data_IF_908353679082
#
_entry.id   IF_908353679082
#
_cell.length_a   1.000
_cell.length_b   1.000
_cell.length_c   1.000
_cell.angle_alpha   90.00
_cell.angle_beta   90.00
_cell.angle_gamma   90.00
#
_symmetry.space_group_name_H-M   'P 1'
#
loop_
_entity.id
_entity.type
_entity.pdbx_description
1 polymer ?
#
# COMPACT_ATOMS: atom_id res chain seq x y z
N UNK A 1 -33.23 12.57 49.95
CA UNK A 1 -32.94 10.99 50.32
C UNK A 1 -33.35 10.38 48.82
N UNK A 2 -32.19 9.91 48.17
CA UNK A 2 -32.00 9.08 47.08
C UNK A 2 -32.43 7.81 47.17
N UNK A 3 -33.57 7.16 46.26
CA UNK A 3 -33.28 5.94 45.94
C UNK A 3 -34.15 5.53 45.39
N UNK A 4 -33.66 5.50 44.08
CA UNK A 4 -33.66 3.87 43.36
C UNK A 4 -34.79 3.25 42.48
N UNK A 5 -35.28 3.05 41.48
CA UNK A 5 -35.16 2.54 40.19
C UNK A 5 -35.22 1.37 40.25
N UNK A 6 -35.48 0.62 39.11
CA UNK A 6 -36.07 0.75 37.71
C UNK A 6 -37.51 -0.19 37.25
N UNK A 7 -37.72 0.48 36.15
CA UNK A 7 -39.10 -0.61 35.42
C UNK A 7 -38.60 -0.32 34.24
N UNK A 8 -37.59 -1.45 33.19
CA UNK A 8 -37.51 -1.94 32.28
C UNK A 8 -38.39 -2.23 31.10
N UNK A 9 -38.40 -1.59 30.16
CA UNK A 9 -39.54 -1.91 28.84
C UNK A 9 -38.51 -1.53 27.66
N UNK A 10 -37.70 -2.23 26.97
CA UNK A 10 -37.81 -3.51 25.93
C UNK A 10 -37.84 -2.39 24.50
N UNK A 11 -36.26 -2.71 23.57
CA UNK A 11 -36.56 -3.04 22.35
C UNK A 11 -37.13 -2.08 21.03
N UNK A 12 -36.16 -1.55 20.65
CA UNK A 12 -35.77 -1.87 18.91
C UNK A 12 -35.09 -1.07 18.62
N UNK A 13 -33.65 -1.25 18.60
CA UNK A 13 -33.01 -2.44 17.91
C UNK A 13 -32.77 -1.64 16.20
N UNK A 14 -31.48 -1.61 15.82
CA UNK A 14 -31.31 -1.56 14.06
C UNK A 14 -31.98 0.29 13.75
N UNK A 15 -30.34 0.71 13.23
CA UNK A 15 -29.34 0.48 12.70
C UNK A 15 -28.10 1.64 13.13
N UNK A 16 -26.85 1.00 13.93
CA UNK A 16 -25.55 0.89 13.92
C UNK A 16 -25.54 -0.33 12.16
N UNK A 17 -25.61 1.12 10.90
CA UNK A 17 -25.08 0.18 9.56
C UNK A 17 -23.52 0.52 10.00
N UNK A 18 -23.12 -0.91 10.14
CA UNK A 18 -21.81 -1.21 10.06
C UNK A 18 -20.93 -0.63 9.15
N UNK A 19 -20.35 -0.01 9.23
CA UNK A 19 -18.28 0.87 8.97
C UNK A 19 -17.97 -0.09 9.81
N UNK A 20 -18.05 -1.10 10.22
CA UNK A 20 -16.60 -2.54 9.52
C UNK A 20 -17.06 -2.53 8.14
N UNK A 21 -16.60 -1.14 7.58
CA UNK A 21 -16.54 -1.45 5.86
C UNK A 21 -14.94 -2.18 5.93
N UNK A 22 -14.66 -3.45 5.66
CA UNK A 22 -13.75 -3.98 5.12
C UNK A 22 -13.23 -3.05 4.14
N UNK A 23 -11.89 -2.93 4.31
CA UNK A 23 -11.00 -2.97 2.97
C UNK A 23 -11.23 -3.07 1.81
N UNK A 24 -11.50 -2.53 0.82
CA UNK A 24 -11.82 -3.25 -0.57
C UNK A 24 -10.22 -3.87 -0.96
N UNK A 25 -9.86 -4.67 -1.33
CA UNK A 25 -8.84 -5.27 -2.53
C UNK A 25 -8.12 -3.64 -2.81
N UNK A 26 -8.87 -3.35 -3.87
CA UNK A 26 -8.44 -1.71 -4.54
C UNK A 26 -7.85 -0.67 -3.44
N UNK A 27 -8.77 -0.51 -2.37
CA UNK A 27 -8.34 0.34 -1.13
C UNK A 27 -6.84 0.16 -0.89
N UNK A 28 -6.62 -1.60 -0.07
CA UNK A 28 -5.45 -1.83 0.05
C UNK A 28 -4.24 -1.71 -0.59
N UNK A 29 -4.47 -2.35 -2.14
CA UNK A 29 -3.31 -2.12 -2.67
C UNK A 29 -3.09 -0.99 -3.17
N UNK A 30 -4.31 0.39 -2.84
CA UNK A 30 -3.56 1.73 -3.07
C UNK A 30 -2.93 2.31 -2.14
N UNK A 31 -3.31 2.00 -1.54
CA UNK A 31 -2.24 2.51 0.20
C UNK A 31 -1.32 1.79 -0.27
N UNK A 32 -0.73 0.67 -0.04
CA UNK A 32 0.30 -0.45 0.15
C UNK A 32 1.42 0.44 -1.37
N UNK A 33 0.63 0.18 -2.56
CA UNK A 33 1.63 1.56 -3.88
C UNK A 33 1.63 2.85 -3.08
N UNK A 34 1.10 3.66 -2.64
CA UNK A 34 1.57 5.15 -1.81
C UNK A 34 2.11 5.31 -0.89
N UNK A 35 2.04 3.70 -0.14
CA UNK A 35 3.02 3.84 1.22
C UNK A 35 4.57 3.33 0.45
N UNK A 36 4.30 2.92 -0.42
CA UNK A 36 5.65 2.48 -1.46
C UNK A 36 6.63 3.91 -2.09
N UNK A 37 5.59 4.95 -2.83
CA UNK A 37 5.98 6.03 -3.33
C UNK A 37 5.99 6.97 -2.05
N UNK A 38 5.82 7.12 -0.92
CA UNK A 38 6.11 8.17 -0.23
C UNK A 38 7.18 7.61 0.63
N UNK A 39 7.92 6.56 0.24
CA UNK A 39 9.37 6.15 1.16
C UNK A 39 10.46 6.63 -0.04
N UNK A 40 10.12 6.91 -1.29
CA UNK A 40 10.90 7.07 -2.56
C UNK A 40 11.03 8.60 -2.24
N UNK A 41 12.29 8.49 -2.80
CA UNK A 41 13.31 10.32 -2.95
C UNK A 41 12.59 10.66 -4.35
N UNK A 42 12.41 12.04 -4.43
CA UNK A 42 11.51 13.00 -5.29
C UNK A 42 11.64 12.14 -6.81
N UNK A 43 13.50 12.31 -6.91
CA UNK A 43 13.81 11.59 -8.69
C UNK A 43 13.59 10.57 -8.38
N UNK A 44 13.82 9.68 -7.68
CA UNK A 44 12.97 7.94 -7.90
C UNK A 44 11.82 8.09 -8.26
N UNK A 45 10.99 8.90 -7.01
CA UNK A 45 9.54 8.92 -7.27
C UNK A 45 8.36 9.15 -8.61
N UNK A 46 9.21 10.33 -9.09
CA UNK A 46 9.34 11.00 -10.43
C UNK A 46 9.57 10.00 -11.64
N UNK A 47 10.14 9.34 -11.38
CA UNK A 47 10.51 7.87 -12.65
C UNK A 47 10.16 6.82 -12.58
N UNK A 48 9.53 6.62 -11.36
CA UNK A 48 8.37 5.12 -10.67
C UNK A 48 7.15 6.07 -11.76
N UNK A 49 6.72 7.16 -11.56
CA UNK A 49 5.63 7.97 -11.87
C UNK A 49 5.33 8.36 -13.45
N UNK A 50 6.63 7.73 -14.17
CA UNK A 50 6.92 8.01 -15.41
C UNK A 50 6.88 6.57 -16.27
N UNK A 51 6.89 5.41 -15.55
CA UNK A 51 6.94 4.17 -16.12
C UNK A 51 6.01 3.87 -17.26
N UNK A 52 6.32 3.57 -18.43
CA UNK A 52 5.47 3.81 -19.69
C UNK A 52 5.63 1.63 -20.22
N UNK A 53 6.58 1.39 -19.69
CA UNK A 53 6.62 -0.07 -19.79
C UNK A 53 7.58 -1.18 -18.91
N UNK A 54 8.17 -2.04 -19.28
CA UNK A 54 8.80 -3.22 -18.69
C UNK A 54 10.18 -2.97 -18.61
N UNK A 55 10.68 -2.33 -19.68
CA UNK A 55 12.09 -1.60 -19.66
C UNK A 55 12.41 -0.71 -18.75
N UNK A 56 11.61 0.34 -18.34
CA UNK A 56 12.15 1.52 -17.84
C UNK A 56 12.02 1.07 -16.36
N UNK A 57 11.40 0.03 -15.77
CA UNK A 57 11.41 -1.11 -14.47
C UNK A 57 13.10 -1.06 -14.46
N UNK A 58 13.73 -1.38 -14.92
CA UNK A 58 15.45 -1.22 -14.90
C UNK A 58 16.17 -0.35 -14.56
N UNK A 59 15.91 0.84 -15.24
CA UNK A 59 16.47 2.26 -14.75
C UNK A 59 16.24 3.13 -13.76
N UNK A 60 14.68 2.89 -13.36
CA UNK A 60 14.46 3.09 -12.34
C UNK A 60 14.59 2.46 -11.11
N UNK A 61 14.52 1.14 -11.09
CA UNK A 61 15.60 0.08 -10.36
C UNK A 61 16.79 0.07 -10.05
N UNK A 62 18.08 0.60 -10.81
CA UNK A 62 19.07 1.49 -10.70
C UNK A 62 19.28 2.59 -9.82
N UNK A 63 18.09 3.55 -10.30
CA UNK A 63 18.08 4.91 -9.48
C UNK A 63 17.72 4.18 -7.99
N UNK A 64 16.78 3.67 -7.70
CA UNK A 64 16.69 3.01 -6.37
C UNK A 64 17.52 2.26 -5.47
N UNK A 65 18.38 1.83 -6.38
CA UNK A 65 19.63 1.03 -5.86
C UNK A 65 20.99 2.22 -5.24
N UNK A 66 21.25 3.03 -6.17
CA UNK A 66 22.09 4.02 -5.87
C UNK A 66 21.19 4.95 -4.59
N UNK A 67 19.96 5.13 -4.72
CA UNK A 67 19.38 5.71 -3.59
C UNK A 67 19.53 5.10 -2.20
N UNK A 68 19.66 3.71 -2.11
CA UNK A 68 19.83 3.09 -1.12
C UNK A 68 21.08 2.76 -0.34
N UNK A 69 22.09 3.12 -1.47
CA UNK A 69 23.61 2.95 -1.32
C UNK A 69 23.89 4.30 -0.84
N UNK A 70 23.08 5.16 -0.45
CA UNK A 70 23.41 6.90 -0.14
C UNK A 70 23.01 6.75 1.46
N UNK A 71 21.66 6.11 1.86
CA UNK A 71 20.49 6.47 2.71
C UNK A 71 20.56 5.09 3.41
N UNK A 72 21.51 5.03 4.39
CA UNK A 72 20.89 3.70 5.74
C UNK A 72 19.05 4.01 5.85
N UNK A 73 18.98 4.95 6.04
CA UNK A 73 17.50 5.26 6.69
C UNK A 73 16.63 4.67 5.53
N UNK A 74 16.54 5.13 4.09
CA UNK A 74 16.04 4.47 3.27
C UNK A 74 15.54 3.16 3.03
N UNK A 75 17.07 2.72 3.05
CA UNK A 75 17.06 1.00 2.91
C UNK A 75 16.28 0.23 3.85
N UNK A 76 16.44 0.84 4.75
CA UNK A 76 15.19 0.17 6.54
C UNK A 76 14.21 -0.07 6.06
N UNK A 77 13.97 1.29 5.58
CA UNK A 77 12.58 1.40 4.87
C UNK A 77 11.72 0.75 4.06
N UNK A 78 12.55 0.51 3.26
CA UNK A 78 11.96 -0.63 1.96
C UNK A 78 12.47 -1.67 1.81
N UNK A 79 13.19 -1.98 2.89
CA UNK A 79 13.39 -3.27 3.31
C UNK A 79 11.99 -3.94 4.34
N UNK A 80 11.76 -3.06 4.80
CA UNK A 80 10.38 -2.77 5.80
C UNK A 80 9.22 -3.34 4.99
N UNK A 81 9.07 -2.31 3.80
CA UNK A 81 8.29 -2.79 2.81
C UNK A 81 7.88 -3.97 1.98
N UNK A 82 9.50 -4.59 1.44
CA UNK A 82 9.99 -5.79 1.00
C UNK A 82 9.32 -6.85 1.98
N UNK A 83 9.64 -6.51 3.21
CA UNK A 83 9.38 -7.56 4.23
C UNK A 83 7.79 -7.79 4.33
N UNK A 84 6.94 -6.88 4.26
CA UNK A 84 5.32 -6.58 4.55
C UNK A 84 4.86 -7.35 3.58
N UNK A 85 5.17 -7.52 2.01
CA UNK A 85 4.68 -7.74 0.86
C UNK A 85 5.50 -9.19 0.58
N UNK A 86 6.32 -10.13 1.31
CA UNK A 86 6.77 -11.03 1.08
C UNK A 86 8.11 -10.87 0.11
N UNK A 87 8.27 -9.84 -0.63
CA UNK A 87 9.51 -9.96 -1.38
C UNK A 87 10.67 -9.31 -1.52
N UNK A 88 11.31 -10.02 -0.12
CA UNK A 88 12.93 -9.65 0.27
C UNK A 88 14.01 -10.21 -0.13
N UNK A 89 13.80 -11.07 -1.02
CA UNK A 89 14.83 -11.45 -2.04
C UNK A 89 14.44 -10.57 -3.73
N UNK A 90 13.65 -9.84 -4.08
CA UNK A 90 13.53 -8.96 -4.79
C UNK A 90 14.93 -7.97 -5.24
N UNK A 91 15.31 -8.29 -6.72
CA UNK A 91 16.53 -6.75 -6.69
C UNK A 91 15.59 -5.57 -6.59
N UNK A 92 16.07 -4.33 -6.69
CA UNK A 92 15.40 -3.19 -7.31
C UNK A 92 14.87 -2.85 -7.91
N UNK A 93 14.93 -3.31 -9.51
CA UNK A 93 14.21 -3.66 -10.32
C UNK A 93 13.13 -4.60 -10.64
N UNK A 94 12.67 -5.53 -9.46
CA UNK A 94 12.41 -6.36 -9.53
C UNK A 94 10.91 -5.82 -8.66
N UNK A 95 11.48 -5.18 -7.62
CA UNK A 95 10.73 -4.35 -6.54
C UNK A 95 9.76 -3.45 -7.01
N UNK A 96 10.53 -2.70 -8.23
CA UNK A 96 9.88 -1.34 -9.10
C UNK A 96 8.72 -1.90 -9.90
N UNK A 97 9.16 -3.05 -10.37
CA UNK A 97 8.54 -4.01 -11.31
C UNK A 97 6.67 -4.31 -10.99
N UNK A 98 7.25 -4.46 -9.59
CA UNK A 98 6.35 -5.50 -9.05
C UNK A 98 5.13 -4.51 -8.17
N UNK A 99 5.57 -3.50 -8.09
CA UNK A 99 4.61 -1.89 -7.32
C UNK A 99 4.30 -1.25 -8.61
N UNK A 100 4.66 -0.99 -9.59
CA UNK A 100 4.44 -0.81 -11.03
C UNK A 100 3.17 -1.84 -11.61
N UNK A 101 3.57 -2.94 -11.69
CA UNK A 101 2.54 -3.90 -12.40
C UNK A 101 1.14 -4.48 -11.57
N UNK A 102 1.46 -5.30 -10.29
CA UNK A 102 0.82 -5.62 -9.54
C UNK A 102 0.35 -4.63 -8.96
N UNK A 103 0.26 -2.96 -8.67
CA UNK A 103 -0.55 -2.20 -8.03
C UNK A 103 -0.92 -1.08 -9.02
N UNK A 104 -0.23 -0.64 -9.79
CA UNK A 104 -0.56 0.68 -10.42
C UNK A 104 -1.47 0.11 -11.76
N UNK A 105 -0.48 -0.68 -12.45
CA UNK A 105 -1.19 -1.37 -13.42
C UNK A 105 -2.54 -1.85 -13.45
N UNK A 106 -2.88 -2.59 -12.71
CA UNK A 106 -3.68 -3.65 -11.97
C UNK A 106 -4.83 -2.87 -11.37
N UNK A 107 -4.69 -1.56 -11.03
CA UNK A 107 -5.69 -0.30 -10.24
C UNK A 107 -5.77 0.07 -11.78
N UNK A 108 -5.26 0.58 -12.72
CA UNK A 108 -5.82 1.44 -13.63
C UNK A 108 -6.38 0.68 -14.65
N UNK A 109 -5.99 -0.60 -14.72
CA UNK A 109 -6.81 -1.73 -16.05
C UNK A 109 -7.72 -2.29 -15.09
N UNK A 110 -8.49 -1.83 -13.78
CA UNK A 110 -9.77 -2.83 -13.09
C UNK A 110 -9.13 -4.33 -12.98
N UNK A 111 -7.72 -4.64 -12.98
CA UNK A 111 -7.76 -6.08 -12.84
C UNK A 111 -7.64 -6.78 -11.40
N UNK A 112 -8.15 -6.28 -10.54
CA UNK A 112 -8.38 -6.49 -9.55
C UNK A 112 -9.51 -7.58 -9.33
N UNK A 113 -8.50 -8.97 -9.53
CA UNK A 113 -9.43 -10.28 -9.35
C UNK A 113 -9.94 -10.46 -8.08
N UNK A 114 -11.43 -10.71 -7.60
CA UNK A 114 -12.03 -11.01 -6.74
C UNK A 114 -11.24 -11.87 -5.60
N UNK A 115 -11.88 -12.03 -4.36
CA UNK A 115 -11.60 -13.30 -3.28
C UNK A 115 -12.17 -14.38 -4.60
#
# INVERSE_FOLDING_TARGET
>A
MNLAAPRALFVSFLLLAGACGGETREEGRRDRLETFRAALPDSVRTAFDSISGESDCREVGEMLWRARGSSPELSARLDSIAHAELIDTFTEEEMVRFFWYYFDHAIETGSVRGP
#
